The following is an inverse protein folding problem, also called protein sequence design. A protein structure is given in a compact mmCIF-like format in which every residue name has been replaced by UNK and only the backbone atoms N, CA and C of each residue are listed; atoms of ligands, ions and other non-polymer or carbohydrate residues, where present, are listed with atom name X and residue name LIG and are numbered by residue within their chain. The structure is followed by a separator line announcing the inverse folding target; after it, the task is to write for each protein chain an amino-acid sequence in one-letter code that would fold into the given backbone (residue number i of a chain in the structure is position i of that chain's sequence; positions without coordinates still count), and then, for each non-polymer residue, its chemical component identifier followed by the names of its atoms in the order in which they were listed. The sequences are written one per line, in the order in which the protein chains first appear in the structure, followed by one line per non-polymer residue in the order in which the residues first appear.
data_IF_489191640203
#
_entry.id   IF_489191640203
#
_cell.length_a   1.000
_cell.length_b   1.000
_cell.length_c   1.000
_cell.angle_alpha   90.00
_cell.angle_beta   90.00
_cell.angle_gamma   90.00
#
_symmetry.space_group_name_H-M   'P 1'
#
loop_
_entity.id
_entity.type
_entity.pdbx_description
1 polymer ?
#
# COMPACT_ATOMS: atom_id res chain seq x y z
N UNK A 1 -34.34 -15.94 -14.96
CA UNK A 1 -33.28 -16.07 -15.05
C UNK A 1 -32.91 -15.06 -14.19
N UNK A 2 -32.07 -14.96 -13.42
CA UNK A 2 -31.37 -13.71 -12.68
C UNK A 2 -29.91 -13.64 -14.25
N UNK A 3 -30.10 -12.34 -14.64
CA UNK A 3 -28.77 -12.23 -15.46
C UNK A 3 -27.95 -11.31 -14.89
N UNK A 4 -26.17 -11.84 -14.61
CA UNK A 4 -25.11 -10.96 -13.88
C UNK A 4 -24.73 -10.38 -14.71
N UNK A 5 -24.33 -8.72 -14.73
CA UNK A 5 -23.80 -7.96 -15.33
C UNK A 5 -22.68 -7.31 -14.40
N UNK A 6 -21.58 -6.97 -15.28
CA UNK A 6 -20.27 -6.38 -14.84
C UNK A 6 -20.52 -4.92 -15.03
N UNK A 7 -20.77 -4.42 -13.27
CA UNK A 7 -21.42 -2.40 -14.26
C UNK A 7 -19.75 -2.13 -14.64
N UNK A 8 -18.76 -2.23 -14.00
CA UNK A 8 -17.00 -1.78 -14.24
C UNK A 8 -16.06 -2.83 -13.53
N UNK A 9 -14.79 -2.37 -13.27
CA UNK A 9 -14.03 -2.78 -12.45
C UNK A 9 -12.57 -1.68 -12.34
N UNK A 10 -11.97 -2.26 -11.11
CA UNK A 10 -11.34 -0.95 -11.18
C UNK A 10 -9.15 -1.93 -10.72
N UNK A 11 -8.45 -1.36 -11.29
CA UNK A 11 -7.09 -1.96 -11.37
C UNK A 11 -6.08 -1.09 -9.97
N UNK A 12 -5.45 -1.32 -9.63
CA UNK A 12 -4.67 -0.19 -8.51
C UNK A 12 -3.42 -1.29 -8.13
N UNK A 13 -2.21 -0.26 -7.90
CA UNK A 13 -1.11 -0.84 -7.82
C UNK A 13 -0.70 -0.10 -6.89
N UNK A 14 0.21 -0.45 -5.47
CA UNK A 14 0.38 0.19 -4.41
C UNK A 14 2.08 0.18 -4.53
N UNK A 15 2.30 0.66 -5.07
CA UNK A 15 4.57 0.94 -4.93
C UNK A 15 4.64 1.43 -3.65
N UNK A 16 5.21 0.22 -2.61
CA UNK A 16 5.26 0.33 -1.22
C UNK A 16 6.89 -0.30 -1.17
N UNK A 17 8.07 0.20 -1.50
CA UNK A 17 9.20 -0.57 -1.59
C UNK A 17 9.88 -0.97 0.03
N UNK A 18 9.79 -0.08 0.80
CA UNK A 18 10.43 0.19 2.16
C UNK A 18 9.75 -0.38 3.04
N UNK A 19 8.22 -1.03 2.93
CA UNK A 19 7.46 -2.03 3.89
C UNK A 19 8.08 -3.05 3.22
N UNK A 20 7.83 -2.96 1.83
CA UNK A 20 8.46 -4.90 1.42
C UNK A 20 9.83 -4.65 2.39
N UNK A 21 10.74 -4.02 1.85
CA UNK A 21 12.52 -4.52 2.42
C UNK A 21 12.31 -4.50 3.95
N UNK A 22 11.85 -3.66 4.90
CA UNK A 22 11.65 -3.98 6.07
C UNK A 22 10.55 -5.08 6.77
N UNK A 23 9.37 -4.97 6.00
CA UNK A 23 8.35 -6.03 6.38
C UNK A 23 8.06 -7.28 5.55
N UNK A 24 8.07 -6.91 4.31
CA UNK A 24 8.56 -8.34 3.53
C UNK A 24 8.52 -9.39 4.17
N UNK A 25 7.96 -10.64 4.09
CA UNK A 25 8.54 -11.99 4.84
C UNK A 25 9.56 -12.05 5.03
N UNK A 26 10.34 -12.51 3.35
CA UNK A 26 12.06 -12.90 3.28
C UNK A 26 12.80 -11.52 4.18
N UNK A 27 13.02 -10.57 4.09
CA UNK A 27 13.79 -9.78 4.37
C UNK A 27 13.49 -9.40 6.19
N UNK A 28 12.19 -9.65 6.23
CA UNK A 28 11.58 -9.76 8.02
C UNK A 28 12.14 -10.92 8.47
N UNK A 29 12.05 -12.04 8.16
CA UNK A 29 12.62 -13.21 8.99
C UNK A 29 13.90 -13.53 8.81
N UNK A 30 14.44 -13.15 7.53
CA UNK A 30 16.07 -13.07 7.60
C UNK A 30 16.94 -12.28 8.61
N UNK A 31 16.00 -10.98 9.22
CA UNK A 31 16.74 -10.03 9.59
C UNK A 31 16.21 -10.60 11.05
N UNK A 32 14.86 -10.94 11.39
CA UNK A 32 15.04 -11.49 12.52
C UNK A 32 15.84 -12.96 13.34
N UNK A 33 16.16 -13.36 12.52
CA UNK A 33 16.94 -14.98 12.82
C UNK A 33 18.12 -14.42 12.65
N UNK A 34 18.18 -13.72 11.90
CA UNK A 34 20.27 -13.59 11.33
C UNK A 34 20.26 -12.29 11.42
N UNK A 35 19.80 -11.50 11.80
CA UNK A 35 20.43 -9.74 12.04
C UNK A 35 20.70 -9.04 10.21
N UNK A 36 21.41 -8.15 10.31
CA UNK A 36 21.69 -7.51 9.41
C UNK A 36 22.83 -8.01 8.24
N UNK A 37 22.45 -9.03 7.53
CA UNK A 37 22.86 -9.65 6.87
C UNK A 37 23.30 -9.01 5.40
N UNK A 38 24.57 -9.76 4.70
CA UNK A 38 25.20 -9.09 3.24
C UNK A 38 23.75 -9.11 2.07
N UNK A 39 22.91 -9.88 2.24
CA UNK A 39 21.60 -10.08 1.43
C UNK A 39 20.34 -8.90 1.91
N UNK A 40 20.54 -8.27 2.96
CA UNK A 40 19.84 -7.56 3.16
C UNK A 40 20.14 -5.86 2.57
N UNK A 41 21.76 -5.75 3.11
CA UNK A 41 22.49 -4.86 2.41
C UNK A 41 22.68 -4.47 1.07
N UNK A 42 22.44 -5.60 0.59
CA UNK A 42 22.52 -5.58 -0.73
C UNK A 42 20.45 -5.29 -1.95
N UNK A 43 20.32 -5.97 -1.19
CA UNK A 43 18.61 -5.53 -1.52
C UNK A 43 17.89 -4.15 -2.05
N UNK A 44 18.44 -2.98 -1.07
CA UNK A 44 18.37 -1.72 -1.69
C UNK A 44 18.71 -1.44 -2.93
N UNK A 45 19.49 -1.59 -3.26
CA UNK A 45 20.26 -1.44 -4.87
C UNK A 45 19.32 -2.45 -5.99
N UNK A 46 18.46 -3.25 -5.41
CA UNK A 46 17.68 -4.23 -6.66
C UNK A 46 16.49 -3.21 -6.38
N UNK A 47 16.08 -2.75 -5.41
CA UNK A 47 14.60 -1.91 -5.52
C UNK A 47 14.36 -0.96 -6.74
N UNK A 48 13.21 -1.03 -6.99
CA UNK A 48 12.75 0.49 -8.19
C UNK A 48 12.27 1.39 -7.72
N UNK A 49 12.27 2.22 -8.28
CA UNK A 49 11.73 3.44 -7.56
C UNK A 49 10.59 3.76 -8.27
N UNK A 50 9.72 4.66 -7.80
CA UNK A 50 8.40 4.92 -8.48
C UNK A 50 8.45 5.07 -9.78
N UNK A 51 9.04 5.84 -10.02
CA UNK A 51 9.17 6.46 -11.43
C UNK A 51 9.25 4.87 -12.25
N UNK A 52 10.19 4.27 -12.13
CA UNK A 52 10.57 2.75 -12.59
C UNK A 52 9.16 2.41 -12.57
N UNK A 53 8.36 2.21 -11.58
CA UNK A 53 7.57 1.10 -11.39
C UNK A 53 6.35 1.92 -12.31
N UNK A 54 6.47 2.95 -12.35
CA UNK A 54 5.15 3.98 -12.85
C UNK A 54 5.21 4.24 -14.45
N UNK A 55 6.53 4.11 -15.08
CA UNK A 55 6.95 3.97 -16.25
C UNK A 55 7.04 2.68 -17.01
N UNK A 56 7.03 1.20 -15.99
CA UNK A 56 7.04 -0.04 -16.32
C UNK A 56 5.90 -0.25 -17.33
N UNK A 57 5.43 -0.55 -18.69
CA UNK A 57 4.68 -1.18 -19.39
C UNK A 57 3.52 -1.69 -19.48
N UNK A 58 3.84 -2.70 -18.15
CA UNK A 58 2.81 -3.51 -17.95
C UNK A 58 2.44 -3.09 -16.70
N UNK A 59 2.52 -2.44 -15.72
CA UNK A 59 1.63 -1.49 -15.13
C UNK A 59 0.91 -0.56 -15.70
N UNK A 60 1.77 0.40 -16.55
CA UNK A 60 0.68 0.96 -17.33
C UNK A 60 -0.32 0.25 -18.10
N UNK A 61 -0.22 -1.10 -18.42
CA UNK A 61 -1.25 -1.61 -19.06
C UNK A 61 -2.51 -2.22 -17.86
N UNK A 62 -1.95 -2.18 -16.85
CA UNK A 62 -2.81 -2.99 -16.05
C UNK A 62 -3.71 -1.94 -15.19
N UNK A 63 -3.37 -0.79 -14.87
CA UNK A 63 -3.92 0.54 -14.57
C UNK A 63 -5.10 0.94 -15.56
N UNK A 64 -4.83 0.68 -16.91
CA UNK A 64 -5.23 1.22 -18.14
C UNK A 64 -4.96 2.38 -18.62
N UNK A 65 -3.49 2.91 -18.40
CA UNK A 65 -2.84 3.95 -18.59
C UNK A 65 -2.38 3.62 -20.05
N UNK A 66 -1.80 1.91 -20.85
CA UNK A 66 -1.75 1.20 -21.60
C UNK A 66 -2.63 0.19 -22.17
N UNK A 67 -2.90 0.87 -23.69
CA UNK A 67 -3.91 -0.68 -24.15
C UNK A 67 -2.96 -1.96 -24.33
N UNK A 68 -3.83 -3.09 -24.02
CA UNK A 68 -3.19 -4.24 -24.56
C UNK A 68 -2.23 -4.32 -25.57
N UNK A 69 -2.87 -3.75 -26.51
CA UNK A 69 -2.24 -3.90 -28.49
C UNK A 69 -1.54 -3.27 -27.90
N UNK A 70 -1.24 -2.30 -27.55
CA UNK A 70 0.02 -1.42 -27.46
C UNK A 70 1.08 -1.79 -26.85
N UNK A 71 0.73 -2.34 -25.21
CA UNK A 71 1.80 -3.20 -24.56
C UNK A 71 2.35 -4.14 -25.54
N UNK A 72 1.81 -4.96 -26.53
CA UNK A 72 2.15 -6.46 -27.41
C UNK A 72 3.57 -5.61 -28.33
N UNK A 73 3.13 -4.44 -28.27
CA UNK A 73 4.14 -3.94 -29.51
C UNK A 73 4.84 -3.18 -29.09
N UNK A 74 5.09 -2.92 -27.98
CA UNK A 74 6.49 -2.09 -26.81
C UNK A 74 7.15 -2.68 -27.02
N UNK A 75 8.55 -2.40 -27.56
CA UNK A 75 9.79 -2.93 -26.93
C UNK A 75 10.02 -3.96 -25.87
N UNK A 76 10.92 -5.13 -26.07
CA UNK A 76 11.03 -5.93 -25.04
C UNK A 76 12.91 -5.99 -25.07
N UNK A 77 12.90 -6.12 -23.91
CA UNK A 77 12.61 -6.22 -22.58
C UNK A 77 11.93 -4.98 -21.69
N UNK A 78 10.77 -4.81 -21.15
CA UNK A 78 10.42 -4.11 -20.70
C UNK A 78 10.97 -2.81 -20.05
N UNK A 79 11.86 -3.42 -19.01
CA UNK A 79 12.46 -2.87 -17.45
C UNK A 79 13.57 -2.11 -18.46
N UNK A 80 14.35 -2.72 -19.78
CA UNK A 80 15.14 -1.84 -19.77
C UNK A 80 14.60 -0.59 -21.15
N UNK A 81 13.35 -1.11 -21.75
CA UNK A 81 12.34 -0.10 -22.75
C UNK A 81 10.92 0.58 -21.94
N UNK A 82 11.65 1.11 -20.75
CA UNK A 82 10.40 1.80 -19.75
C UNK A 82 9.96 3.20 -20.75
N UNK A 83 8.48 3.44 -20.62
CA UNK A 83 7.70 4.63 -20.82
C UNK A 83 8.50 5.52 -20.46
N UNK A 84 8.27 7.10 -21.18
CA UNK A 84 8.51 8.18 -20.98
C UNK A 84 7.58 8.94 -20.20
N UNK A 85 7.44 9.25 -18.65
CA UNK A 85 7.02 9.70 -17.92
C UNK A 85 5.15 9.88 -17.79
N UNK A 86 4.82 8.70 -17.70
CA UNK A 86 3.54 7.93 -17.91
C UNK A 86 2.69 8.74 -16.07
N UNK A 87 1.69 8.60 -16.59
CA UNK A 87 0.57 8.62 -16.19
C UNK A 87 0.58 8.19 -14.64
N UNK A 88 0.54 8.57 -13.07
CA UNK A 88 0.47 7.37 -12.17
C UNK A 88 -1.52 6.90 -11.93
N UNK A 89 -2.77 8.14 -12.85
CA UNK A 89 -3.72 7.40 -12.83
C UNK A 89 -3.47 6.94 -14.17
N UNK A 90 -4.41 5.77 -14.29
CA UNK A 90 -4.86 4.97 -15.93
C UNK A 90 -6.64 5.19 -15.55
N UNK A 91 -7.06 4.48 -16.38
CA UNK A 91 -8.12 4.15 -17.37
C UNK A 91 -9.43 3.67 -16.22
N UNK A 92 -8.36 2.38 -15.30
CA UNK A 92 -9.04 1.74 -14.37
C UNK A 92 -8.71 1.79 -12.77
N UNK A 93 -7.43 2.57 -12.33
CA UNK A 93 -7.04 2.72 -11.20
C UNK A 93 -5.78 3.93 -10.91
N UNK A 94 -4.89 3.47 -10.54
CA UNK A 94 -3.53 4.42 -9.95
C UNK A 94 -2.77 3.37 -9.54
N UNK A 95 -1.10 3.67 -9.84
CA UNK A 95 0.14 3.34 -9.00
C UNK A 95 0.11 4.29 -8.21
N UNK A 96 -0.50 3.87 -7.15
CA UNK A 96 -0.09 4.83 -5.70
C UNK A 96 1.50 4.77 -5.32
N UNK A 97 2.03 5.72 -4.58
CA UNK A 97 3.12 6.04 -3.97
C UNK A 97 3.12 5.69 -2.62
N UNK A 98 4.39 5.19 -2.16
CA UNK A 98 4.17 4.81 -0.65
C UNK A 98 4.14 5.86 -0.05
N UNK A 99 4.25 6.97 0.16
CA UNK A 99 3.94 8.03 1.47
C UNK A 99 2.61 8.27 1.55
N UNK A 100 1.63 8.08 0.24
CA UNK A 100 0.01 8.11 0.12
C UNK A 100 -0.64 6.95 0.67
N UNK A 101 0.37 6.11 0.38
CA UNK A 101 -0.09 4.29 0.64
C UNK A 101 0.05 4.39 2.40
N UNK A 102 1.19 4.98 3.27
CA UNK A 102 1.09 5.10 4.34
C UNK A 102 0.36 6.05 5.29
N UNK A 103 -0.28 7.26 4.38
CA UNK A 103 -1.59 7.78 4.61
C UNK A 103 -2.57 7.30 4.30
N UNK A 104 -3.31 6.25 3.72
CA UNK A 104 -4.04 5.20 3.29
C UNK A 104 -4.04 4.09 4.22
N UNK A 105 -2.61 3.86 5.19
CA UNK A 105 -3.27 3.15 5.89
C UNK A 105 -3.93 3.41 7.47
N UNK A 106 -3.03 4.91 7.84
CA UNK A 106 -3.36 5.40 8.59
C UNK A 106 -5.47 5.39 8.88
N UNK A 107 -5.67 6.13 7.41
CA UNK A 107 -7.34 6.39 7.29
C UNK A 107 -8.03 5.07 7.26
N UNK A 108 -7.32 4.07 6.95
CA UNK A 108 -8.03 2.50 7.04
C UNK A 108 -8.13 1.91 8.69
N UNK A 109 -7.38 2.55 9.16
CA UNK A 109 -7.04 2.26 10.86
C UNK A 109 -7.98 2.85 11.91
N UNK A 110 -8.54 1.87 12.13
CA UNK A 110 -9.86 2.33 13.34
C UNK A 110 -9.47 1.41 14.97
N UNK A 111 -7.95 1.05 15.11
CA UNK A 111 -7.54 1.01 16.15
C UNK A 111 -6.39 1.73 16.71
N UNK A 112 -5.97 2.77 15.49
CA UNK A 112 -4.93 2.92 16.59
C UNK A 112 -3.38 2.73 16.23
N UNK A 113 -3.61 1.79 15.34
CA UNK A 113 -2.07 1.23 15.50
C UNK A 113 -1.41 2.16 14.86
N UNK A 114 -1.79 2.71 13.73
CA UNK A 114 -0.62 3.57 12.66
C UNK A 114 -0.23 4.81 13.37
N UNK A 115 1.01 4.95 13.77
CA UNK A 115 1.29 6.57 13.91
C UNK A 115 2.23 6.86 13.19
N UNK A 116 1.78 8.09 12.15
CA UNK A 116 2.68 8.91 11.49
C UNK A 116 3.43 10.17 12.46
N UNK A 117 4.63 10.56 11.91
CA UNK A 117 4.96 11.78 12.40
C UNK A 117 4.49 12.97 11.95
N UNK A 118 4.11 14.18 12.51
CA UNK A 118 3.17 15.03 12.40
C UNK A 118 3.41 15.84 10.93
N UNK A 119 4.95 15.83 10.74
CA UNK A 119 5.40 16.98 9.20
C UNK A 119 5.11 15.72 8.32
N UNK A 120 4.76 14.46 8.32
CA UNK A 120 4.89 13.54 7.32
C UNK A 120 3.57 13.18 6.93
N UNK A 121 2.70 13.28 8.35
CA UNK A 121 1.44 13.25 7.73
C UNK A 121 0.51 14.42 7.62
N UNK A 122 1.02 15.56 8.06
CA UNK A 122 0.72 16.99 7.00
C UNK A 122 1.12 16.64 5.87
N UNK A 123 2.07 16.04 5.38
CA UNK A 123 3.08 16.33 3.75
C UNK A 123 1.84 15.35 2.99
N UNK A 124 1.24 13.98 3.71
CA UNK A 124 0.63 13.22 2.86
C UNK A 124 -1.20 13.81 2.78
N UNK A 125 -1.34 14.35 3.85
CA UNK A 125 -2.70 15.08 3.96
C UNK A 125 -2.74 16.36 2.70
N UNK A 126 -1.45 16.50 2.05
CA UNK A 126 -1.39 17.97 0.74
C UNK A 126 -1.92 17.09 0.00
N UNK A 127 -0.94 15.45 -0.57
CA UNK A 127 -0.64 15.01 -1.50
C UNK A 127 -2.40 13.92 -1.85
N UNK A 128 -2.60 13.37 -0.86
CA UNK A 128 -3.83 12.88 -0.71
C UNK A 128 -5.30 13.93 -0.98
N UNK A 129 -4.87 15.08 -0.77
CA UNK A 129 -6.35 16.06 -1.32
C UNK A 129 -6.52 16.22 -2.52
N UNK A 130 -5.12 15.77 -3.46
CA UNK A 130 -5.11 15.64 -5.07
C UNK A 130 -5.81 14.62 -5.52
N UNK A 131 -5.84 13.65 -5.05
CA UNK A 131 -6.22 12.16 -5.14
C UNK A 131 -7.90 12.37 -5.51
N UNK A 132 -8.10 11.43 -7.21
CA UNK A 132 -9.79 12.18 -7.50
C UNK A 132 -10.52 11.04 -6.72
N UNK A 133 -9.82 10.04 -5.83
CA UNK A 133 -11.09 9.29 -4.75
C UNK A 133 -10.95 9.70 -3.00
N UNK A 134 -10.09 10.52 -3.07
CA UNK A 134 -9.87 10.93 -1.62
C UNK A 134 -11.21 12.35 -1.30
N UNK A 135 -12.03 11.86 -0.78
CA UNK A 135 -12.76 13.13 -0.28
C UNK A 135 -12.51 13.64 0.73
N UNK A 136 -13.17 14.66 1.32
CA UNK A 136 -12.80 15.35 2.47
C UNK A 136 -13.41 14.24 3.90
N UNK A 137 -13.89 13.32 3.67
CA UNK A 137 -14.62 12.81 4.86
C UNK A 137 -13.48 11.54 5.05
N UNK A 138 -12.76 11.09 4.27
CA UNK A 138 -11.77 9.76 3.86
C UNK A 138 -10.40 10.79 4.67
N UNK A 139 -10.53 12.08 4.05
CA UNK A 139 -9.34 12.54 4.58
C UNK A 139 -9.16 13.27 6.25
N UNK A 140 -10.60 13.58 6.33
CA UNK A 140 -11.14 13.62 8.26
C UNK A 140 -10.31 12.74 9.29
N UNK A 141 -10.32 11.47 8.71
CA UNK A 141 -9.96 10.08 9.23
C UNK A 141 -8.74 10.03 9.56
N UNK A 142 -7.47 10.16 8.33
CA UNK A 142 -6.14 10.97 8.51
C UNK A 142 -5.96 11.72 9.49
N UNK A 143 -5.18 11.04 10.98
CA UNK A 143 -4.48 12.19 12.30
C UNK A 143 -4.07 13.05 11.75
N UNK A 144 -3.32 13.95 12.61
CA UNK A 144 -2.97 14.97 12.79
C UNK A 144 -0.87 14.29 13.24
N UNK A 145 -1.23 13.49 13.01
CA UNK A 145 0.42 12.39 13.64
C UNK A 145 0.97 13.01 15.31
N UNK A 146 2.15 12.21 15.12
CA UNK A 146 2.48 12.34 16.67
C UNK A 146 3.68 12.32 16.16
N UNK A 147 4.90 13.37 17.39
CA UNK A 147 5.97 14.20 17.48
C UNK A 147 7.04 12.88 17.27
N UNK A 148 8.29 13.28 16.78
CA UNK A 148 8.88 11.50 16.78
C UNK A 148 9.82 11.24 18.15
N UNK A 149 9.61 12.22 18.79
CA UNK A 149 9.88 11.31 20.43
C UNK A 149 9.09 10.73 20.93
N UNK A 150 7.13 10.83 20.94
CA UNK A 150 6.53 9.81 20.94
C UNK A 150 7.00 8.31 19.84
N UNK A 151 6.90 8.69 18.92
CA UNK A 151 7.24 7.61 17.98
C UNK A 151 8.39 6.81 18.43
N UNK A 152 9.60 7.63 18.79
CA UNK A 152 10.31 7.23 19.57
C UNK A 152 10.50 6.17 20.40
N UNK A 153 9.56 6.53 21.43
CA UNK A 153 9.21 5.65 22.68
C UNK A 153 7.98 4.51 22.52
N UNK A 154 7.55 4.45 21.59
CA UNK A 154 6.90 3.46 20.68
C UNK A 154 7.63 2.29 20.51
N UNK A 155 8.53 2.57 19.49
CA UNK A 155 9.21 1.60 18.82
C UNK A 155 10.52 1.24 20.17
N UNK A 156 10.97 2.09 20.78
CA UNK A 156 12.16 1.56 21.43
C UNK A 156 11.55 1.21 23.07
N UNK A 157 10.40 1.01 23.40
CA UNK A 157 10.31 0.79 24.47
C UNK A 157 8.71 -0.30 24.66
N UNK A 158 7.49 -0.07 23.43
CA UNK A 158 6.87 -0.76 23.34
C UNK A 158 6.58 -1.47 22.26
N UNK A 159 7.59 -2.46 21.65
CA UNK A 159 8.08 -3.35 20.69
C UNK A 159 6.96 -2.76 19.47
N UNK A 160 6.77 -1.17 18.97
CA UNK A 160 6.24 -0.86 17.94
C UNK A 160 7.19 -0.88 16.66
N UNK A 161 6.81 -0.97 16.03
CA UNK A 161 7.91 -1.44 14.44
C UNK A 161 7.65 -0.26 13.47
N UNK A 162 8.87 0.33 13.55
CA UNK A 162 9.08 1.80 12.56
C UNK A 162 8.98 1.53 10.87
N UNK A 163 7.90 2.85 11.12
CA UNK A 163 7.53 3.36 9.39
C UNK A 163 8.65 3.76 9.05
N UNK A 164 8.99 3.54 7.80
CA UNK A 164 10.36 4.11 7.02
C UNK A 164 9.62 4.98 5.28
N UNK A 165 10.69 6.04 5.24
CA UNK A 165 9.99 6.66 3.74
C UNK A 165 11.74 7.60 3.57
N UNK A 166 11.86 7.36 2.40
CA UNK A 166 13.10 8.09 2.42
C UNK A 166 14.17 7.26 3.26
N UNK A 167 14.24 6.10 3.84
CA UNK A 167 14.97 6.10 4.53
C UNK A 167 15.17 6.41 5.88
N UNK A 168 14.05 7.53 6.14
CA UNK A 168 13.61 8.08 7.39
C UNK A 168 12.65 7.57 8.44
N UNK A 169 12.67 7.27 9.65
CA UNK A 169 11.25 7.13 10.02
C UNK A 169 10.31 7.77 10.36
N UNK A 170 9.54 7.80 9.53
CA UNK A 170 8.27 8.65 9.48
C UNK A 170 7.09 8.35 10.45
N UNK A 171 7.00 7.13 11.04
CA UNK A 171 5.96 6.82 11.69
C UNK A 171 6.12 5.15 12.32
N UNK A 172 5.09 4.93 13.31
CA UNK A 172 5.40 3.12 13.82
C UNK A 172 4.06 2.32 13.63
N UNK A 173 3.99 1.30 13.55
CA UNK A 173 3.02 0.41 13.60
C UNK A 173 3.13 -0.23 15.41
N UNK A 174 2.07 -0.39 15.65
CA UNK A 174 1.93 -0.99 17.22
C UNK A 174 1.18 -1.90 17.13
N UNK A 175 1.36 -2.68 18.69
CA UNK A 175 0.94 -3.56 19.03
C UNK A 175 -0.25 -3.11 19.44
N UNK A 176 -1.67 -4.01 18.85
CA UNK A 176 -3.27 -4.00 19.55
C UNK A 176 -2.81 -5.30 20.63
N UNK A 177 -1.69 -5.69 21.19
CA UNK A 177 -2.29 -6.20 22.03
C UNK A 177 -0.42 -6.65 23.11
N UNK A 178 -0.30 -7.26 23.91
CA UNK A 178 0.95 -6.99 24.31
C UNK A 178 1.90 -9.18 24.16
N UNK A 179 0.25 -9.83 23.65
CA UNK A 179 0.66 -11.45 24.16
C UNK A 179 -0.02 -12.01 23.02
N UNK A 180 -0.68 -11.67 22.16
CA UNK A 180 -1.68 -12.06 20.89
C UNK A 180 -0.95 -12.13 20.10
N UNK A 181 -0.40 -13.06 19.31
CA UNK A 181 0.84 -13.10 18.41
C UNK A 181 0.08 -12.58 16.88
N UNK A 182 -1.31 -12.45 17.00
CA UNK A 182 -2.41 -12.36 15.72
C UNK A 182 -2.62 -10.19 15.57
N UNK A 183 -1.85 -10.36 16.91
CA UNK A 183 -2.45 -8.73 17.46
C UNK A 183 -0.76 -7.70 17.53
N UNK A 184 -0.02 -8.69 17.06
CA UNK A 184 1.39 -8.27 17.18
C UNK A 184 1.60 -7.14 15.46
N UNK A 185 2.49 -6.18 15.77
CA UNK A 185 2.57 -4.60 15.10
C UNK A 185 2.83 -5.55 13.24
N UNK A 186 3.93 -6.58 12.90
CA UNK A 186 4.00 -6.92 12.05
C UNK A 186 3.41 -7.49 11.58
N UNK A 187 2.32 -8.56 11.91
CA UNK A 187 0.96 -9.16 11.59
C UNK A 187 -0.30 -8.12 11.01
N UNK A 188 -0.32 -7.05 11.94
CA UNK A 188 -1.49 -6.60 11.98
C UNK A 188 -0.92 -5.34 10.81
N UNK A 189 0.19 -4.39 10.54
CA UNK A 189 0.49 -4.04 9.04
C UNK A 189 -0.01 -4.94 8.30
N UNK A 190 1.05 -6.25 7.96
CA UNK A 190 0.19 -7.08 7.20
C UNK A 190 -1.12 -6.54 6.69
N UNK A 191 -2.25 -7.13 7.70
CA UNK A 191 -3.38 -7.12 7.71
C UNK A 191 -3.92 -5.73 6.93
N UNK A 192 -3.48 -4.56 7.77
CA UNK A 192 -3.64 -3.56 6.99
C UNK A 192 -3.56 -2.89 5.95
N UNK A 193 -2.41 -3.10 5.48
CA UNK A 193 -2.01 -3.36 4.10
C UNK A 193 -2.79 -3.55 2.96
N UNK A 194 -3.02 -4.82 3.15
CA UNK A 194 -4.07 -5.84 2.33
C UNK A 194 -5.21 -5.08 2.27
N UNK A 195 -5.83 -4.26 3.63
CA UNK A 195 -7.19 -3.62 3.49
C UNK A 195 -7.43 -2.11 3.14
N UNK A 196 -6.12 -2.00 3.24
CA UNK A 196 -5.85 -0.44 2.51
C UNK A 196 -5.91 -0.71 0.66
N UNK A 197 -5.19 -1.30 0.23
CA UNK A 197 -4.71 -1.90 -1.18
C UNK A 197 -6.34 -2.23 -1.63
N UNK A 198 -7.14 -3.03 -0.98
CA UNK A 198 -8.68 -3.34 -1.13
C UNK A 198 -9.08 -1.98 -1.16
N UNK A 199 -9.52 -1.11 -0.26
CA UNK A 199 -10.17 0.00 -0.11
C UNK A 199 -9.91 0.64 -1.26
N UNK A 200 -8.21 1.53 -1.83
CA UNK A 200 -8.09 1.83 -2.71
C UNK A 200 -8.69 1.45 -3.94
N UNK A 201 -8.43 0.35 -4.25
CA UNK A 201 -9.08 -0.69 -5.37
C UNK A 201 -10.65 -0.35 -5.22
N UNK A 202 -11.25 -0.19 -4.15
CA UNK A 202 -12.50 0.12 -4.17
C UNK A 202 -13.32 1.59 -4.24
N UNK A 203 -12.75 2.15 -3.69
CA UNK A 203 -12.81 3.76 -4.08
C UNK A 203 -12.49 4.42 -5.51
N UNK A 204 -11.69 3.48 -6.21
CA UNK A 204 -11.88 3.86 -7.88
C UNK A 204 -12.93 3.37 -8.70
N UNK A 205 -13.16 1.97 -8.41
CA UNK A 205 -14.46 1.16 -8.63
C UNK A 205 -15.57 2.09 -8.73
N UNK A 206 -15.91 2.31 -7.32
CA UNK A 206 -16.77 3.33 -6.96
C UNK A 206 -16.93 4.55 -7.99
N UNK A 207 -16.25 5.28 -8.23
CA UNK A 207 -15.71 6.41 -8.88
C UNK A 207 -15.71 6.15 -10.50
N UNK A 208 -15.20 4.53 -10.58
CA UNK A 208 -15.37 4.75 -12.41
C UNK A 208 -16.94 4.06 -12.57
N UNK A 209 -17.50 3.18 -11.69
CA UNK A 209 -19.16 2.68 -11.63
C UNK A 209 -20.37 4.07 -11.61
N UNK A 210 -19.69 5.25 -10.91
CA UNK A 210 -20.97 5.81 -10.61
C UNK A 210 -21.68 5.43 -9.48
N UNK A 211 -21.17 4.49 -9.17
CA UNK A 211 -22.26 3.94 -7.61
C UNK A 211 -22.03 4.68 -6.72
N UNK A 212 -22.80 4.96 -5.90
CA UNK A 212 -22.70 5.64 -4.88
C UNK A 212 -22.66 4.42 -3.23
N UNK A 213 -21.67 4.45 -2.72
CA UNK A 213 -21.71 3.35 -1.43
C UNK A 213 -22.46 2.84 -1.03
N UNK A 214 -23.57 3.35 -0.86
CA UNK A 214 -24.85 3.26 -0.15
C UNK A 214 -25.66 2.13 -0.96
N UNK A 215 -25.73 1.87 -2.43
CA UNK A 215 -25.96 1.23 -3.13
C UNK A 215 -25.39 0.00 -3.41
N UNK A 216 -24.24 -0.03 -2.39
CA UNK A 216 -23.49 -1.60 -2.30
C UNK A 216 -23.82 -2.36 -1.21
N UNK A 217 -25.34 -3.13 -1.66
CA UNK A 217 -25.66 -4.29 -0.84
C UNK A 217 -24.92 -5.17 0.11
N UNK A 218 -23.74 -5.63 -0.79
CA UNK A 218 -22.38 -6.52 -0.09
C UNK A 218 -21.38 -6.81 -1.07
N UNK A 219 -20.23 -6.63 0.48
CA UNK A 219 -19.19 -6.47 -0.41
C UNK A 219 -18.74 -8.35 -0.39
N UNK A 220 -18.03 -8.66 -1.41
CA UNK A 220 -17.51 -10.43 -1.25
C UNK A 220 -16.03 -9.96 -2.07
N UNK A 221 -14.96 -10.01 -0.75
CA UNK A 221 -13.46 -10.15 -1.01
C UNK A 221 -13.71 -11.58 -1.05
N UNK A 222 -12.45 -11.44 -1.70
CA UNK A 222 -11.80 -13.06 -2.78
C UNK A 222 -10.44 -13.02 -2.51
N UNK A 223 -9.53 -12.29 -1.37
CA UNK A 223 -7.70 -12.57 -1.38
C UNK A 223 -7.57 -13.80 -1.51
N UNK A 224 -6.60 -14.16 -1.84
CA UNK A 224 -5.91 -15.21 -2.17
C UNK A 224 -5.42 -15.59 -0.19
N UNK A 225 -6.63 -16.68 0.18
CA UNK A 225 -6.42 -17.45 1.71
C UNK A 225 -5.13 -18.24 1.02
N UNK A 226 -4.05 -18.20 0.66
CA UNK A 226 -2.74 -19.34 1.47
C UNK A 226 -2.92 -19.65 2.71
N UNK A 227 -3.70 -20.71 2.79
CA UNK A 227 -3.16 -21.37 4.13
C UNK A 227 -1.84 -21.86 3.71
N UNK A 228 -0.86 -21.88 4.26
CA UNK A 228 0.11 -22.46 4.09
C UNK A 228 2.00 -22.19 3.31
N UNK A 229 1.80 -21.01 2.82
CA UNK A 229 3.00 -20.27 2.44
C UNK A 229 3.04 -18.72 3.43
N UNK A 230 4.36 -18.66 3.54
CA UNK A 230 4.62 -17.63 4.80
C UNK A 230 4.90 -16.38 3.68
N UNK A 231 5.16 -16.33 2.34
CA UNK A 231 5.25 -15.34 1.47
C UNK A 231 4.02 -14.93 0.95
N UNK A 232 2.60 -15.66 1.47
CA UNK A 232 1.54 -15.64 0.84
C UNK A 232 0.50 -15.72 2.56
N UNK A 233 0.31 -14.83 3.23
CA UNK A 233 -0.85 -14.56 3.95
C UNK A 233 -1.73 -14.00 3.64
N UNK A 234 -3.19 -15.24 3.62
CA UNK A 234 -4.32 -14.57 3.11
C UNK A 234 -4.86 -13.10 3.82
N UNK A 235 -5.39 -12.04 3.26
CA UNK A 235 -6.03 -11.27 3.87
C UNK A 235 -7.24 -10.95 3.76
N UNK A 236 -8.36 -11.35 4.25
CA UNK A 236 -9.57 -11.62 3.73
C UNK A 236 -10.17 -10.11 4.30
#
# INVERSE_FOLDING_TARGET
MSTVGIKGYAYCLNHAPELGYHYGNTPYVEREAKGETEFLKELPSHMQSYEDARDYAPNQAYIGGLTIGDLEKAPQPWYVNRLAGSDRYGSYGEIMPEDEFLGLLDICDVFDIIWLEKGFAASVRGKLAGSPVMNDHLLARLEAGHTADEIAEETEHRKAIPLYFGGHVVGCARNGHEVDDCLFAYVLLENLACKAGGVLALLHLLKNTGLAPEEVDFIVECSEEAAGDMNQRGGG
#
